data_IF_582289534021
#
_entry.id   IF_582289534021
#
_cell.length_a   1.000
_cell.length_b   1.000
_cell.length_c   1.000
_cell.angle_alpha   90.00
_cell.angle_beta   90.00
_cell.angle_gamma   90.00
#
_symmetry.space_group_name_H-M   'P 1'
#
loop_
_entity.id
_entity.type
_entity.pdbx_description
1 polymer ?
#
# COMPACT_ATOMS: atom_id res chain seq x y z
N UNK A 1 28.44 -51.74 -20.49
CA UNK A 1 28.71 -52.75 -19.66
C UNK A 1 27.21 -52.57 -18.48
N UNK A 2 26.25 -53.92 -18.86
CA UNK A 2 24.90 -54.01 -18.41
C UNK A 2 25.65 -54.44 -16.81
N UNK A 3 24.48 -54.94 -16.08
CA UNK A 3 22.94 -55.19 -15.62
C UNK A 3 22.44 -54.92 -14.75
N UNK A 4 20.90 -54.97 -14.60
CA UNK A 4 19.97 -55.37 -14.31
C UNK A 4 19.57 -56.25 -12.38
N UNK A 5 18.93 -55.56 -11.70
CA UNK A 5 18.47 -56.34 -10.87
C UNK A 5 17.10 -55.95 -10.15
N UNK A 6 15.74 -56.52 -10.97
CA UNK A 6 14.44 -56.27 -10.39
C UNK A 6 14.28 -57.43 -9.12
N UNK A 7 13.33 -57.03 -8.23
CA UNK A 7 12.55 -57.96 -7.70
C UNK A 7 11.06 -57.81 -7.08
N UNK A 8 10.60 -58.70 -7.18
CA UNK A 8 9.31 -59.23 -7.74
C UNK A 8 8.04 -59.15 -6.12
N UNK A 9 7.15 -59.18 -6.82
CA UNK A 9 5.33 -59.20 -6.02
C UNK A 9 5.74 -60.67 -5.32
N UNK A 10 4.57 -60.48 -4.00
CA UNK A 10 4.12 -61.82 -3.78
C UNK A 10 2.79 -61.32 -3.24
N UNK A 11 1.53 -62.01 -4.16
CA UNK A 11 0.30 -62.10 -3.21
C UNK A 11 0.02 -63.15 -2.59
N UNK A 12 -0.86 -63.33 -1.24
CA UNK A 12 -1.59 -64.37 -0.48
C UNK A 12 -2.85 -64.54 -0.94
N UNK A 13 -3.46 -64.94 -1.61
CA UNK A 13 -4.92 -65.40 -0.96
C UNK A 13 -5.12 -66.65 -0.25
N UNK A 14 -6.32 -66.71 0.65
CA UNK A 14 -7.43 -67.77 0.86
C UNK A 14 -8.50 -66.94 1.69
N UNK A 15 -9.67 -67.27 2.10
CA UNK A 15 -10.86 -67.93 1.73
C UNK A 15 -11.29 -68.42 2.90
N UNK A 16 -12.78 -68.37 3.20
CA UNK A 16 -13.91 -68.54 3.35
C UNK A 16 -14.67 -67.88 4.53
N UNK A 17 -15.56 -66.89 3.95
CA UNK A 17 -17.10 -67.81 4.03
C UNK A 17 -18.01 -67.96 5.39
N UNK A 18 -19.01 -67.17 5.02
CA UNK A 18 -20.10 -66.85 5.92
C UNK A 18 -21.30 -65.78 5.15
N UNK A 19 -22.45 -66.14 4.58
CA UNK A 19 -24.02 -65.45 4.18
C UNK A 19 -24.01 -65.29 5.64
N UNK A 20 -24.46 -63.64 5.32
CA UNK A 20 -25.78 -63.59 6.18
C UNK A 20 -26.55 -62.01 5.19
N UNK A 21 -27.86 -62.22 5.36
CA UNK A 21 -28.13 -60.92 4.47
C UNK A 21 -29.31 -59.80 5.28
N UNK A 22 -28.30 -59.03 5.20
CA UNK A 22 -29.80 -57.64 5.84
C UNK A 22 -29.32 -56.65 5.69
N UNK A 23 -30.36 -55.83 4.67
CA UNK A 23 -31.14 -54.69 4.42
C UNK A 23 -30.60 -53.80 4.64
N UNK A 24 -30.62 -52.80 3.07
CA UNK A 24 -29.95 -51.59 3.33
C UNK A 24 -30.83 -49.92 3.11
N UNK A 25 -30.74 -49.82 4.54
CA UNK A 25 -31.45 -48.82 4.87
C UNK A 25 -30.47 -47.67 4.96
N UNK A 26 -30.89 -46.46 3.29
CA UNK A 26 -30.78 -45.36 2.52
C UNK A 26 -30.18 -44.65 4.11
N UNK A 27 -28.90 -44.24 4.02
CA UNK A 27 -28.00 -43.12 4.51
C UNK A 27 -26.99 -42.33 3.55
N UNK A 28 -27.84 -41.49 2.97
CA UNK A 28 -26.96 -40.98 1.80
C UNK A 28 -26.46 -39.64 2.55
N UNK A 29 -25.31 -39.97 3.16
CA UNK A 29 -24.88 -38.70 3.66
C UNK A 29 -24.27 -38.16 2.39
N UNK A 30 -24.82 -36.72 2.67
CA UNK A 30 -24.50 -35.60 1.75
C UNK A 30 -22.84 -35.34 2.04
N UNK A 31 -21.71 -35.40 1.33
CA UNK A 31 -20.53 -34.49 1.40
C UNK A 31 -20.76 -32.68 1.22
N UNK A 32 -20.52 -32.23 1.95
CA UNK A 32 -20.02 -31.03 1.92
C UNK A 32 -19.74 -30.79 0.73
N UNK A 33 -20.19 -30.15 -0.25
CA UNK A 33 -19.36 -29.36 -1.03
C UNK A 33 -18.18 -28.63 -1.03
N UNK A 34 -17.14 -28.98 -1.20
CA UNK A 34 -15.60 -27.93 -1.13
C UNK A 34 -16.18 -26.56 -1.58
N UNK A 35 -15.87 -25.71 -0.40
CA UNK A 35 -16.53 -24.28 -0.30
C UNK A 35 -14.97 -24.07 -1.46
N UNK A 36 -15.03 -23.30 -2.38
CA UNK A 36 -13.91 -22.59 -3.30
C UNK A 36 -13.73 -21.47 -2.25
N UNK A 37 -12.11 -21.12 -2.27
CA UNK A 37 -11.69 -19.85 -1.81
C UNK A 37 -12.58 -18.68 -1.23
N UNK A 38 -12.94 -18.52 -0.03
CA UNK A 38 -13.91 -17.67 0.19
C UNK A 38 -13.33 -16.23 -0.12
N UNK A 39 -13.60 -15.58 -0.83
CA UNK A 39 -13.22 -13.90 -1.23
C UNK A 39 -13.18 -13.59 0.47
N UNK A 40 -11.74 -13.00 0.76
CA UNK A 40 -11.35 -12.17 1.37
C UNK A 40 -11.89 -10.43 1.86
N UNK A 41 -12.34 -10.00 0.50
CA UNK A 41 -13.50 -8.99 0.38
C UNK A 41 -14.72 -9.17 0.77
N UNK A 42 -14.94 -8.02 1.71
CA UNK A 42 -16.44 -7.89 2.38
C UNK A 42 -17.06 -7.24 1.63
N UNK A 43 -18.39 -7.61 1.47
CA UNK A 43 -20.04 -7.07 0.64
C UNK A 43 -20.13 -5.36 2.06
N UNK A 44 -20.33 -4.39 1.46
CA UNK A 44 -20.80 -3.60 2.34
C UNK A 44 -22.18 -3.17 1.96
N UNK A 45 -22.61 -3.76 2.89
CA UNK A 45 -24.15 -3.77 2.90
C UNK A 45 -24.70 -2.38 2.93
N UNK A 46 -25.31 -1.37 2.40
CA UNK A 46 -26.00 -0.22 2.48
C UNK A 46 -27.29 -0.22 3.49
N UNK A 47 -26.74 -0.15 4.67
CA UNK A 47 -27.49 0.22 5.98
C UNK A 47 -27.44 -0.60 7.05
N UNK A 48 -27.01 0.38 8.00
CA UNK A 48 -27.56 0.47 9.82
C UNK A 48 -26.20 1.02 10.22
N UNK A 49 -26.54 2.35 9.92
CA UNK A 49 -25.74 2.98 11.23
C UNK A 49 -26.65 3.64 12.28
N UNK A 50 -26.89 2.61 13.29
CA UNK A 50 -27.24 2.70 14.38
C UNK A 50 -25.92 4.02 15.15
N UNK A 51 -26.47 5.41 15.73
CA UNK A 51 -26.20 6.10 16.53
C UNK A 51 -25.86 5.77 17.78
N UNK A 52 -24.81 5.34 18.00
CA UNK A 52 -24.54 4.70 19.79
C UNK A 52 -24.09 6.70 20.48
N UNK A 53 -24.97 6.63 21.46
CA UNK A 53 -25.24 8.10 21.96
C UNK A 53 -24.15 7.70 23.55
N UNK A 54 -23.38 9.05 23.16
CA UNK A 54 -22.33 9.26 24.70
C UNK A 54 -22.64 9.22 25.82
N UNK A 55 -22.47 8.30 26.72
CA UNK A 55 -22.59 8.13 28.05
C UNK A 55 -21.72 9.63 28.83
N UNK A 56 -22.12 9.69 29.96
CA UNK A 56 -21.61 10.75 30.64
C UNK A 56 -20.04 10.97 31.28
N UNK A 57 -19.47 11.94 30.70
CA UNK A 57 -18.01 12.36 31.56
C UNK A 57 -18.18 12.66 33.03
N UNK A 58 -17.24 11.72 33.70
CA UNK A 58 -17.59 12.44 35.44
C UNK A 58 -16.04 13.21 34.86
N UNK A 59 -16.04 14.39 35.90
CA UNK A 59 -15.22 15.71 35.99
C UNK A 59 -13.71 14.98 36.78
N UNK A 60 -12.37 15.19 36.62
CA UNK A 60 -11.42 15.45 37.01
C UNK A 60 -10.84 17.15 37.10
N UNK A 61 -10.71 17.30 37.66
CA UNK A 61 -9.95 18.52 38.49
C UNK A 61 -9.07 19.09 37.82
N UNK A 62 -9.11 20.31 37.76
CA UNK A 62 -7.59 21.12 36.83
C UNK A 62 -6.79 21.77 37.87
N UNK A 63 -5.18 21.26 37.69
CA UNK A 63 -4.61 21.93 38.60
C UNK A 63 -3.42 23.00 37.60
N UNK A 64 -3.95 24.14 37.71
CA UNK A 64 -3.05 24.84 37.20
C UNK A 64 -1.82 25.42 38.14
N UNK A 65 -0.26 25.30 37.97
CA UNK A 65 0.32 25.90 38.72
C UNK A 65 1.42 27.22 37.68
N UNK A 66 0.64 27.87 38.02
CA UNK A 66 1.16 29.53 37.42
C UNK A 66 2.93 29.28 38.18
N UNK A 67 3.46 29.57 37.51
CA UNK A 67 5.12 30.36 38.27
C UNK A 67 5.31 31.63 37.72
N UNK A 68 5.38 32.38 38.14
CA UNK A 68 5.74 33.84 37.51
C UNK A 68 7.17 34.45 38.39
N UNK A 69 8.40 34.34 37.08
CA UNK A 69 9.09 35.09 37.34
C UNK A 69 9.14 36.14 36.57
N UNK A 70 9.78 37.00 37.78
CA UNK A 70 9.64 38.30 38.46
C UNK A 70 11.31 38.96 37.99
N UNK A 71 11.31 39.17 36.56
CA UNK A 71 12.80 39.90 36.02
C UNK A 71 13.05 41.64 36.54
N UNK A 72 13.86 41.27 37.32
CA UNK A 72 14.53 42.77 38.17
C UNK A 72 15.03 42.98 36.95
N UNK A 73 15.08 44.55 36.40
CA UNK A 73 15.99 45.64 35.65
C UNK A 73 17.31 46.43 36.34
N UNK A 74 18.38 45.87 36.16
CA UNK A 74 19.58 46.48 36.34
C UNK A 74 19.82 47.16 35.69
N UNK A 75 20.14 48.62 35.14
CA UNK A 75 20.91 49.42 34.50
C UNK A 75 22.53 49.25 34.73
N UNK A 76 23.64 49.61 33.99
CA UNK A 76 24.55 50.08 34.31
C UNK A 76 25.51 50.34 32.67
N UNK A 77 26.33 51.26 33.44
CA UNK A 77 26.57 52.59 32.18
C UNK A 77 27.73 51.90 30.83
N UNK A 78 27.33 52.82 30.12
CA UNK A 78 27.81 52.84 28.87
C UNK A 78 29.67 53.08 28.74
N UNK A 79 30.21 52.25 28.02
CA UNK A 79 31.47 52.90 27.93
C UNK A 79 31.85 52.26 26.19
N UNK A 80 31.98 53.47 25.48
CA UNK A 80 32.79 53.18 23.88
C UNK A 80 33.70 52.64 23.85
N UNK A 81 33.91 51.57 23.46
CA UNK A 81 35.13 51.38 22.57
C UNK A 81 34.77 50.50 21.43
N UNK A 82 35.23 51.42 20.17
CA UNK A 82 35.25 50.97 18.87
C UNK A 82 36.62 50.13 18.80
N UNK A 83 35.85 48.82 18.41
CA UNK A 83 36.19 47.22 17.48
C UNK A 83 35.44 46.62 16.51
N UNK A 84 36.12 47.31 15.39
CA UNK A 84 35.93 46.16 13.99
C UNK A 84 35.45 44.67 14.39
N UNK A 85 34.66 44.20 14.03
CA UNK A 85 34.53 42.98 13.97
C UNK A 85 34.81 42.62 12.44
N UNK A 86 36.18 41.27 12.20
CA UNK A 86 35.87 41.06 10.46
C UNK A 86 34.34 40.45 10.84
N UNK A 87 34.11 40.68 9.30
CA UNK A 87 32.87 40.11 8.42
C UNK A 87 32.80 38.35 8.77
N UNK A 88 32.21 38.18 8.80
CA UNK A 88 31.48 36.71 8.84
C UNK A 88 31.13 36.66 7.43
N UNK A 89 31.85 35.66 6.57
CA UNK A 89 31.70 35.65 5.50
C UNK A 89 30.78 34.55 4.89
N UNK A 90 29.38 35.11 4.68
CA UNK A 90 28.44 34.33 4.07
C UNK A 90 28.80 33.64 2.55
N UNK A 91 29.51 32.21 2.96
CA UNK A 91 29.71 31.32 1.89
C UNK A 91 28.42 31.41 1.29
N UNK A 92 28.94 32.18 -0.46
CA UNK A 92 27.32 31.84 -1.13
C UNK A 92 27.33 30.84 -0.98
N UNK A 93 26.21 30.17 -1.33
CA UNK A 93 24.97 29.39 -1.69
C UNK A 93 25.46 29.22 -2.85
N UNK A 94 25.94 27.94 -3.58
CA UNK A 94 25.94 27.30 -5.08
C UNK A 94 24.48 27.97 -5.45
N UNK A 95 24.43 28.46 -6.75
CA UNK A 95 22.79 28.47 -7.26
C UNK A 95 22.70 27.10 -7.53
N UNK A 96 21.32 26.91 -7.08
CA UNK A 96 20.61 25.26 -7.08
C UNK A 96 20.46 25.52 -9.17
N UNK A 97 20.97 24.46 -9.48
CA UNK A 97 20.65 24.35 -11.03
C UNK A 97 19.56 24.51 -11.60
N UNK A 98 19.19 25.17 -12.64
CA UNK A 98 17.56 25.20 -12.89
C UNK A 98 16.82 23.72 -13.65
N UNK A 99 15.82 23.62 -13.07
CA UNK A 99 14.65 22.62 -13.33
C UNK A 99 14.82 22.43 -14.44
N UNK A 100 14.84 21.31 -14.97
CA UNK A 100 14.37 21.19 -16.40
C UNK A 100 12.52 21.41 -16.56
N UNK A 101 12.45 21.50 -17.97
CA UNK A 101 11.53 21.90 -18.58
C UNK A 101 10.65 20.24 -18.06
N UNK A 102 8.81 20.86 -17.65
CA UNK A 102 8.03 20.01 -17.49
C UNK A 102 7.94 18.93 -19.00
N UNK A 103 8.18 17.93 -18.27
CA UNK A 103 7.74 16.69 -19.85
C UNK A 103 5.83 16.60 -20.09
N UNK A 104 5.61 16.65 -21.15
CA UNK A 104 4.78 16.95 -21.54
C UNK A 104 3.47 15.28 -21.43
N UNK A 105 4.77 13.99 -21.42
CA UNK A 105 4.57 12.65 -21.47
C UNK A 105 4.75 11.46 -20.79
N UNK A 106 5.44 12.49 -19.37
CA UNK A 106 6.03 10.90 -18.46
C UNK A 106 5.67 10.04 -18.39
N UNK A 107 4.36 9.60 -18.58
CA UNK A 107 4.03 8.21 -18.28
C UNK A 107 4.74 7.51 -19.21
N UNK A 108 5.15 8.00 -20.69
CA UNK A 108 6.47 7.11 -21.45
C UNK A 108 7.88 6.64 -20.55
N UNK A 109 8.02 7.58 -20.03
CA UNK A 109 9.25 6.93 -18.93
C UNK A 109 9.16 6.42 -18.50
N UNK A 110 8.35 5.37 -17.90
CA UNK A 110 7.43 4.75 -17.02
C UNK A 110 8.34 2.75 -17.41
N UNK A 111 8.92 2.55 -17.06
CA UNK A 111 10.26 1.31 -17.46
C UNK A 111 9.47 -0.20 -16.87
N UNK A 112 8.31 -1.17 -17.38
CA UNK A 112 8.01 -2.13 -16.96
C UNK A 112 8.52 -3.36 -16.19
N UNK A 113 9.77 -3.45 -17.42
CA UNK A 113 10.71 -4.29 -16.89
C UNK A 113 11.70 -4.07 -15.50
N UNK A 114 12.19 -2.93 -15.44
CA UNK A 114 12.13 -2.19 -14.20
C UNK A 114 11.71 -2.82 -13.46
N UNK A 115 10.08 -2.59 -13.04
CA UNK A 115 9.33 -2.52 -12.43
C UNK A 115 9.06 -4.17 -11.88
N UNK A 116 9.28 -4.95 -13.24
CA UNK A 116 9.34 -6.47 -12.81
C UNK A 116 10.90 -6.56 -11.85
N UNK A 117 11.75 -6.20 -11.82
CA UNK A 117 13.01 -6.55 -11.43
C UNK A 117 12.53 -6.39 -9.82
N UNK A 118 12.22 -5.31 -9.99
CA UNK A 118 12.30 -4.62 -8.52
C UNK A 118 11.17 -5.60 -7.90
N UNK A 119 10.23 -5.65 -8.37
CA UNK A 119 9.07 -7.01 -8.02
C UNK A 119 9.73 -8.27 -7.51
N UNK A 120 11.01 -8.73 -8.04
CA UNK A 120 11.16 -10.10 -8.29
C UNK A 120 12.28 -9.86 -7.28
N UNK A 121 13.19 -8.78 -7.18
CA UNK A 121 13.93 -8.49 -5.50
C UNK A 121 13.21 -8.28 -4.43
N UNK A 122 12.09 -7.69 -4.10
CA UNK A 122 11.08 -7.61 -2.95
C UNK A 122 10.63 -8.97 -2.78
N UNK A 123 10.58 -10.07 -3.64
CA UNK A 123 10.15 -11.36 -3.03
C UNK A 123 10.96 -12.58 -2.78
N UNK A 124 12.26 -12.21 -2.67
CA UNK A 124 13.43 -12.24 -2.06
C UNK A 124 13.32 -12.51 -0.89
N UNK A 125 12.69 -11.32 -0.19
CA UNK A 125 12.58 -11.54 1.11
C UNK A 125 11.18 -12.71 1.75
N UNK A 126 11.03 -13.44 1.02
CA UNK A 126 10.19 -14.55 1.38
C UNK A 126 8.46 -13.63 1.90
N UNK A 127 7.68 -14.56 2.53
CA UNK A 127 6.53 -13.87 3.19
C UNK A 127 6.42 -12.64 4.45
N UNK A 128 6.20 -11.55 3.88
CA UNK A 128 6.36 -10.06 4.26
C UNK A 128 5.26 -10.10 5.43
N UNK A 129 4.71 -11.01 6.08
CA UNK A 129 3.66 -10.83 7.04
C UNK A 129 4.12 -9.65 8.05
N UNK A 130 3.26 -8.78 8.48
CA UNK A 130 3.22 -7.54 9.34
C UNK A 130 3.98 -7.42 10.89
N UNK A 131 4.73 -7.23 11.79
CA UNK A 131 5.63 -7.73 12.50
C UNK A 131 6.76 -8.91 12.29
N UNK A 132 6.44 -9.13 11.37
CA UNK A 132 7.97 -9.87 11.24
C UNK A 132 9.18 -9.48 10.80
N UNK A 133 10.48 -10.36 10.39
CA UNK A 133 11.65 -10.21 10.42
C UNK A 133 11.84 -9.74 8.57
N UNK A 134 11.05 -10.80 8.09
CA UNK A 134 10.99 -10.60 6.16
C UNK A 134 10.67 -9.04 6.20
N UNK A 135 9.77 -8.65 6.48
CA UNK A 135 9.06 -7.53 6.61
C UNK A 135 10.10 -6.16 6.66
N UNK A 136 10.80 -6.48 8.40
CA UNK A 136 11.83 -5.65 9.05
C UNK A 136 13.17 -5.35 7.72
N UNK A 137 13.25 -6.43 7.15
CA UNK A 137 14.47 -6.54 6.19
C UNK A 137 13.97 -5.93 4.53
N UNK A 138 12.81 -5.74 4.08
CA UNK A 138 12.27 -5.08 2.94
C UNK A 138 12.45 -3.75 2.91
N UNK A 139 12.34 -3.22 4.33
CA UNK A 139 12.10 -1.65 4.74
C UNK A 139 13.28 -0.51 4.24
N UNK A 140 14.58 -1.36 4.38
CA UNK A 140 15.82 -0.39 4.54
C UNK A 140 15.91 -0.78 2.67
N UNK A 141 15.53 -1.62 2.26
CA UNK A 141 15.66 -1.71 0.67
C UNK A 141 15.14 -1.04 -0.15
N UNK A 142 13.70 -0.84 0.53
CA UNK A 142 12.78 0.28 -0.06
C UNK A 142 13.06 1.67 -0.30
N UNK A 143 13.67 2.12 1.12
CA UNK A 143 14.59 3.59 1.59
C UNK A 143 15.54 3.49 0.60
N UNK A 144 16.62 2.54 0.47
CA UNK A 144 17.26 2.50 -0.33
C UNK A 144 17.17 2.81 -1.82
N UNK A 145 16.18 2.39 -2.25
CA UNK A 145 15.72 2.19 -3.78
C UNK A 145 14.70 4.00 -3.83
N UNK A 146 13.89 4.12 -2.74
CA UNK A 146 13.68 5.79 -3.22
C UNK A 146 14.78 6.92 -3.17
N UNK A 147 15.70 6.89 -2.20
CA UNK A 147 17.06 7.34 -2.19
C UNK A 147 17.83 7.32 -3.50
N UNK A 148 17.37 6.70 -4.16
CA UNK A 148 18.50 6.48 -5.19
C UNK A 148 17.84 7.03 -6.61
N UNK A 149 16.37 7.34 -6.12
CA UNK A 149 15.61 7.84 -6.78
C UNK A 149 15.42 9.17 -6.94
N UNK A 150 16.09 9.69 -5.55
CA UNK A 150 16.15 11.23 -5.60
C UNK A 150 14.85 11.29 -4.39
N UNK A 151 14.04 10.41 -3.92
CA UNK A 151 13.02 10.69 -2.82
C UNK A 151 13.79 10.57 -1.47
N UNK A 152 13.18 11.35 0.00
CA UNK A 152 13.27 10.92 1.23
C UNK A 152 11.77 10.10 1.62
N UNK A 153 12.36 9.19 2.21
CA UNK A 153 11.56 8.24 3.03
C UNK A 153 11.82 8.63 4.62
N UNK A 154 10.31 8.17 5.08
CA UNK A 154 10.60 8.65 6.78
C UNK A 154 9.16 7.41 7.11
N UNK A 155 9.77 6.87 8.34
CA UNK A 155 8.99 5.83 8.88
C UNK A 155 8.12 6.36 9.35
N UNK A 156 6.48 5.84 9.17
CA UNK A 156 5.56 6.36 10.04
C UNK A 156 5.15 4.34 11.15
N UNK A 157 6.20 4.88 12.00
CA UNK A 157 5.77 3.90 13.50
C UNK A 157 4.25 3.77 14.06
N UNK A 158 3.92 2.62 14.09
CA UNK A 158 2.53 2.50 15.22
C UNK A 158 2.43 1.40 15.73
N UNK A 159 1.64 1.40 16.92
CA UNK A 159 1.32 -0.41 17.49
C UNK A 159 -0.47 0.02 17.30
N UNK A 160 -0.49 -1.49 17.18
CA UNK A 160 -2.10 -1.92 17.06
C UNK A 160 -2.21 -3.06 18.09
N UNK A 161 -3.63 -3.40 18.30
CA UNK A 161 -3.82 -4.67 19.00
C UNK A 161 -4.33 -6.00 17.58
N UNK A 162 -4.10 -6.98 17.53
CA UNK A 162 -4.36 -7.92 16.36
C UNK A 162 -5.79 -8.23 17.11
N UNK A 163 -7.02 -8.79 16.33
CA UNK A 163 -8.40 -9.31 17.00
C UNK A 163 -7.70 -10.59 17.67
N UNK A 164 -6.92 -11.59 18.05
CA UNK A 164 -6.54 -12.34 19.05
C UNK A 164 -6.03 -11.57 20.25
N UNK A 165 -5.60 -10.21 20.14
CA UNK A 165 -5.34 -9.00 21.23
C UNK A 165 -3.38 -9.05 21.58
N UNK A 166 -2.97 -9.82 20.97
CA UNK A 166 -1.39 -9.72 20.36
C UNK A 166 -1.23 -8.47 20.04
N UNK A 167 -0.12 -7.36 20.53
CA UNK A 167 0.57 -6.18 20.17
C UNK A 167 0.97 -6.09 18.88
N UNK A 168 1.16 -5.74 17.89
CA UNK A 168 1.67 -5.50 16.30
C UNK A 168 2.65 -4.36 16.50
N UNK A 169 3.77 -4.36 15.78
CA UNK A 169 4.31 -3.22 15.92
C UNK A 169 4.27 -3.06 13.93
N UNK A 170 4.05 -1.77 13.81
CA UNK A 170 3.84 -1.47 11.84
C UNK A 170 5.06 -0.47 11.83
N UNK A 171 4.80 -0.25 10.51
CA UNK A 171 6.09 0.49 9.82
C UNK A 171 5.77 0.68 8.35
N UNK A 172 4.96 1.49 8.20
CA UNK A 172 4.55 2.96 6.66
C UNK A 172 5.64 3.10 6.35
N UNK A 173 6.01 3.73 5.18
CA UNK A 173 6.84 4.71 4.75
C UNK A 173 6.19 5.26 3.90
N UNK A 174 6.39 7.04 4.17
CA UNK A 174 5.72 7.91 3.72
C UNK A 174 7.22 8.68 2.92
N UNK A 175 7.05 8.75 1.62
CA UNK A 175 8.14 9.51 1.08
C UNK A 175 7.51 10.74 0.20
N UNK A 176 8.79 11.91 0.03
CA UNK A 176 8.07 12.97 -0.67
C UNK A 176 9.70 13.55 -1.70
N UNK A 177 9.71 13.76 -2.54
CA UNK A 177 10.72 14.27 -3.29
C UNK A 177 11.61 15.25 -2.56
N UNK A 178 12.78 14.37 -2.64
CA UNK A 178 14.41 15.35 -2.25
C UNK A 178 14.62 16.59 -2.78
N UNK A 179 14.05 16.79 -3.86
CA UNK A 179 14.50 18.29 -4.89
C UNK A 179 13.56 19.27 -4.39
N UNK A 180 12.75 19.14 -4.17
CA UNK A 180 11.52 20.60 -4.40
C UNK A 180 10.51 20.24 -2.59
N UNK A 181 10.05 21.27 -1.77
CA UNK A 181 9.14 20.63 -0.99
C UNK A 181 7.96 20.36 -1.27
N UNK A 182 7.09 19.74 -0.69
CA UNK A 182 5.59 19.28 -0.67
C UNK A 182 4.58 20.34 -1.08
N UNK A 183 3.90 20.59 -1.81
CA UNK A 183 3.04 21.58 -2.33
C UNK A 183 1.75 21.04 -2.13
N UNK A 184 1.18 21.56 -1.19
CA UNK A 184 -0.52 21.30 -1.45
C UNK A 184 -1.39 21.93 -1.92
N UNK A 185 -2.21 21.65 -2.49
CA UNK A 185 -2.85 20.28 -2.04
C UNK A 185 -2.06 19.19 -2.82
N UNK A 186 -2.07 17.91 -2.61
CA UNK A 186 -1.21 16.59 -2.89
C UNK A 186 -2.11 15.58 -3.19
N UNK A 187 -1.93 15.09 -4.24
CA UNK A 187 -2.06 13.37 -4.72
C UNK A 187 -1.02 12.29 -4.03
N UNK A 188 -2.16 11.39 -3.42
CA UNK A 188 -1.36 9.88 -2.78
C UNK A 188 -0.97 9.04 -3.80
N UNK A 189 -0.23 8.48 -3.90
CA UNK A 189 -0.22 7.33 -4.67
C UNK A 189 0.04 6.21 -3.21
N UNK A 190 -0.80 4.93 -2.96
CA UNK A 190 -0.55 3.96 -2.06
C UNK A 190 -0.33 2.69 -2.63
N UNK A 191 0.34 1.89 -2.20
CA UNK A 191 0.99 0.54 -2.17
C UNK A 191 0.99 0.05 -0.42
N UNK A 192 0.75 -0.91 -0.56
CA UNK A 192 0.83 -2.11 0.33
C UNK A 192 2.31 -3.04 0.35
N UNK A 193 3.10 -3.03 1.10
CA UNK A 193 4.17 -4.20 1.04
C UNK A 193 3.59 -5.29 1.89
N UNK A 194 2.72 -5.61 2.69
CA UNK A 194 3.06 -6.85 3.50
C UNK A 194 2.33 -7.95 2.90
N UNK A 195 1.96 -8.95 3.36
CA UNK A 195 1.48 -10.37 2.59
C UNK A 195 0.68 -10.72 3.80
N UNK A 196 -0.57 -11.88 3.32
CA UNK A 196 -1.16 -12.56 4.57
C UNK A 196 0.20 -13.88 4.53
N UNK A 197 -0.31 -13.97 5.76
CA UNK A 197 0.16 -15.14 6.49
C UNK A 197 -0.40 -16.47 5.89
N UNK A 198 0.21 -17.40 5.09
CA UNK A 198 -0.91 -18.81 4.66
C UNK A 198 0.00 -19.70 5.21
N UNK A 199 0.78 -19.41 6.35
CA UNK A 199 1.63 -20.86 7.58
C UNK A 199 2.33 -21.13 6.34
N UNK A 200 2.51 -20.67 5.08
CA UNK A 200 3.89 -21.75 3.88
C UNK A 200 5.32 -20.77 4.12
N UNK A 201 6.60 -21.31 3.90
CA UNK A 201 7.59 -20.83 3.86
C UNK A 201 8.01 -20.71 2.29
N UNK A 202 7.24 -19.52 1.63
CA UNK A 202 7.55 -19.20 -0.30
C UNK A 202 7.48 -18.40 -0.15
N UNK A 203 8.10 -17.64 -1.62
CA UNK A 203 7.88 -16.15 -2.02
C UNK A 203 6.77 -16.32 -2.95
N UNK A 204 5.65 -15.93 -1.49
CA UNK A 204 4.22 -15.53 -1.99
C UNK A 204 4.26 -14.14 -1.97
N UNK A 205 2.89 -13.65 -2.35
CA UNK A 205 2.78 -12.26 -2.63
C UNK A 205 3.21 -11.42 -3.71
N UNK A 206 3.61 -12.16 -4.67
CA UNK A 206 3.60 -11.76 -6.15
C UNK A 206 3.05 -10.37 -6.47
N UNK A 207 2.01 -10.56 -6.78
CA UNK A 207 0.72 -9.57 -7.14
C UNK A 207 -0.18 -8.92 -6.09
N UNK A 208 0.18 -9.73 -4.83
CA UNK A 208 -0.49 -9.05 -3.81
C UNK A 208 0.73 -8.80 -2.46
N UNK A 209 1.20 -7.43 -3.00
CA UNK A 209 2.41 -6.24 -1.92
C UNK A 209 3.74 -6.07 -3.25
N UNK A 210 4.25 -7.27 -3.71
CA UNK A 210 5.40 -7.10 -4.30
C UNK A 210 5.23 -6.12 -4.97
N UNK A 211 4.63 -6.65 -6.44
CA UNK A 211 4.07 -5.89 -7.52
C UNK A 211 3.94 -4.42 -7.43
N UNK A 212 2.81 -4.62 -6.46
CA UNK A 212 2.34 -2.54 -6.25
C UNK A 212 2.97 -1.75 -5.79
N UNK A 213 3.92 -2.70 -4.81
CA UNK A 213 5.24 -1.83 -4.20
C UNK A 213 6.60 -1.66 -5.54
N UNK A 214 6.56 -2.99 -6.40
CA UNK A 214 7.39 -2.27 -7.31
C UNK A 214 6.81 -0.83 -8.53
N UNK A 215 5.88 -1.28 -8.87
CA UNK A 215 5.21 -0.11 -9.64
C UNK A 215 5.09 1.21 -8.88
N UNK A 216 4.86 1.51 -7.65
CA UNK A 216 5.11 2.55 -6.82
C UNK A 216 6.55 2.93 -6.60
N UNK A 217 7.38 2.18 -6.59
CA UNK A 217 9.04 2.22 -6.69
C UNK A 217 9.33 3.17 -8.23
N UNK A 218 8.90 2.66 -9.10
CA UNK A 218 9.03 2.75 -10.76
C UNK A 218 7.87 4.08 -10.84
N UNK A 219 7.15 4.67 -10.23
CA UNK A 219 6.93 6.08 -10.46
C UNK A 219 7.23 6.99 -9.69
N UNK A 220 8.03 6.64 -8.60
CA UNK A 220 9.14 7.00 -8.30
C UNK A 220 10.20 7.93 -8.93
N UNK A 221 11.20 7.08 -9.50
CA UNK A 221 11.84 6.96 -10.29
C UNK A 221 11.47 7.93 -11.91
N UNK A 222 10.35 7.64 -12.34
CA UNK A 222 9.65 8.27 -13.28
C UNK A 222 9.60 9.68 -13.20
N UNK A 223 8.82 10.01 -11.91
CA UNK A 223 8.62 11.04 -11.31
C UNK A 223 9.72 12.15 -10.94
N UNK A 224 10.83 11.62 -10.66
CA UNK A 224 12.24 12.39 -10.66
C UNK A 224 12.38 12.83 -11.63
N UNK A 225 12.02 12.45 -12.96
CA UNK A 225 12.25 13.13 -14.29
C UNK A 225 11.90 14.73 -14.03
N UNK A 226 11.05 14.57 -13.65
CA UNK A 226 10.29 16.37 -13.08
C UNK A 226 9.92 16.47 -11.94
N UNK A 227 10.79 17.30 -11.25
CA UNK A 227 10.63 17.29 -10.01
C UNK A 227 9.58 18.76 -8.88
N UNK A 228 9.11 19.62 -10.13
CA UNK A 228 8.02 19.83 -10.39
C UNK A 228 6.55 19.19 -10.25
N UNK A 229 6.41 18.39 -10.85
CA UNK A 229 5.42 17.43 -10.93
C UNK A 229 5.28 16.73 -9.58
N UNK A 230 6.70 16.15 -9.07
CA UNK A 230 6.61 15.37 -8.18
C UNK A 230 6.62 15.96 -6.75
N UNK A 231 6.75 17.51 -6.75
CA UNK A 231 6.74 18.40 -5.33
C UNK A 231 5.23 18.18 -4.91
N UNK A 232 4.03 17.75 -5.97
CA UNK A 232 2.66 17.27 -5.94
C UNK A 232 2.14 16.06 -5.56
N UNK A 233 3.11 15.02 -5.23
CA UNK A 233 3.03 13.71 -4.87
C UNK A 233 3.34 13.20 -3.89
N UNK A 234 3.03 12.95 -3.07
CA UNK A 234 3.22 11.70 -2.10
C UNK A 234 3.21 10.30 -2.14
N UNK A 235 3.90 9.72 -1.80
CA UNK A 235 4.26 7.68 -2.58
C UNK A 235 4.26 7.53 -0.77
N UNK A 236 2.62 6.64 -0.51
CA UNK A 236 2.44 6.28 0.55
C UNK A 236 3.27 4.37 0.39
N UNK A 237 3.44 4.33 1.21
CA UNK A 237 3.84 2.41 1.64
C UNK A 237 3.09 1.77 2.63
N UNK A 238 2.29 1.02 2.84
CA UNK A 238 1.79 1.01 3.52
C UNK A 238 2.24 -0.49 4.24
N UNK A 239 1.96 -1.03 5.67
CA UNK A 239 1.97 -2.00 6.33
C UNK A 239 0.94 -2.42 7.24
N UNK A 240 0.38 -3.69 6.92
CA UNK A 240 -0.67 -3.72 7.52
C UNK A 240 -2.06 -3.40 6.84
N UNK A 241 -2.04 -4.06 5.57
CA UNK A 241 -2.94 -3.62 4.68
C UNK A 241 -3.80 -5.34 4.82
N UNK A 242 -3.08 -6.48 5.16
CA UNK A 242 -3.81 -7.38 5.25
C UNK A 242 -4.43 -7.89 6.74
N UNK A 243 -5.35 -8.75 6.88
CA UNK A 243 -6.07 -9.10 7.84
C UNK A 243 -5.05 -10.01 8.46
N UNK A 244 -5.65 -10.07 10.03
CA UNK A 244 -4.87 -11.73 10.80
C UNK A 244 -5.89 -12.83 10.63
N UNK A 245 -7.08 -12.44 10.46
CA UNK A 245 -8.40 -13.30 10.49
C UNK A 245 -9.36 -13.19 9.35
N UNK A 246 -9.58 -12.39 9.19
CA UNK A 246 -10.73 -11.65 8.19
C UNK A 246 -10.70 -10.22 8.33
N UNK A 247 -10.50 -9.84 6.84
CA UNK A 247 -11.15 -8.10 6.20
C UNK A 247 -12.18 -7.58 6.97
N UNK A 248 -12.00 -6.26 7.73
CA UNK A 248 -13.17 -5.62 8.08
C UNK A 248 -12.60 -5.07 9.16
N UNK A 249 -13.86 -3.89 10.19
CA UNK A 249 -13.92 -3.16 10.95
C UNK A 249 -12.47 -2.78 11.40
N UNK A 250 -11.94 -4.24 12.24
CA UNK A 250 -11.07 -4.11 13.16
C UNK A 250 -9.88 -5.37 12.99
N UNK A 251 -10.23 -5.39 11.75
CA UNK A 251 -9.11 -6.58 11.14
C UNK A 251 -8.66 -6.43 9.50
N UNK A 252 -7.13 -5.85 9.37
CA UNK A 252 -7.03 -5.37 8.17
C UNK A 252 -6.64 -3.68 8.13
N UNK A 253 -6.13 -3.28 7.19
CA UNK A 253 -5.92 -1.95 6.77
C UNK A 253 -5.34 -0.79 7.81
N UNK A 254 -4.39 -1.70 8.60
CA UNK A 254 -4.27 -1.10 9.83
C UNK A 254 -3.43 0.47 9.09
N UNK A 255 -2.69 0.62 8.62
CA UNK A 255 -1.55 1.65 7.52
C UNK A 255 -2.97 2.67 7.14
N UNK A 256 -3.47 2.45 6.31
CA UNK A 256 -4.23 3.57 5.50
C UNK A 256 -5.24 4.08 6.55
N UNK A 257 -5.84 3.15 7.69
CA UNK A 257 -6.70 4.05 8.67
C UNK A 257 -5.41 4.63 9.78
N UNK A 258 -4.49 4.18 10.48
CA UNK A 258 -3.40 4.66 11.08
C UNK A 258 -3.38 6.35 10.42
N UNK A 259 -2.83 6.19 8.97
CA UNK A 259 -2.82 7.55 8.29
C UNK A 259 -3.38 8.28 8.27
N UNK A 260 -4.53 8.12 7.72
CA UNK A 260 -5.74 8.50 7.06
C UNK A 260 -6.01 9.57 8.51
N UNK A 261 -5.91 8.88 9.66
CA UNK A 261 -6.56 9.42 11.35
C UNK A 261 -5.91 10.41 11.70
N UNK A 262 -4.61 10.41 11.37
CA UNK A 262 -3.54 11.10 11.76
C UNK A 262 -3.60 12.31 10.58
N UNK A 263 -3.93 12.10 10.04
CA UNK A 263 -4.42 14.12 8.85
C UNK A 263 -5.67 14.00 9.61
N UNK A 264 -6.89 13.27 10.06
CA UNK A 264 -7.57 14.26 10.38
C UNK A 264 -7.07 14.79 11.67
N UNK A 265 -7.16 14.34 12.85
CA UNK A 265 -6.50 14.54 13.53
C UNK A 265 -5.58 16.08 13.74
N UNK A 266 -4.52 16.22 12.41
CA UNK A 266 -3.45 17.06 12.58
C UNK A 266 -4.35 18.44 11.72
N UNK A 267 -6.01 18.01 10.74
CA UNK A 267 -6.41 19.11 10.58
C UNK A 267 -5.69 19.28 8.80
N UNK A 268 -4.94 18.07 8.59
CA UNK A 268 -4.78 17.68 6.74
C UNK A 268 -5.25 16.97 5.98
N UNK A 269 -6.66 16.75 6.46
CA UNK A 269 -7.27 16.27 5.18
C UNK A 269 -7.52 16.94 3.86
N UNK A 270 -7.90 18.56 4.17
CA UNK A 270 -7.85 19.32 2.86
C UNK A 270 -6.07 19.60 2.59
N UNK A 271 -5.08 18.71 2.57
CA UNK A 271 -3.82 19.40 1.85
C UNK A 271 -3.76 18.28 1.06
N UNK A 272 -4.63 17.02 0.95
CA UNK A 272 -4.77 15.91 -0.06
C UNK A 272 -5.99 16.21 -1.00
N UNK A 273 -5.49 16.15 -2.25
CA UNK A 273 -6.78 16.41 -3.04
C UNK A 273 -7.12 15.24 -3.71
N UNK A 274 -6.80 13.91 -3.59
CA UNK A 274 -7.16 12.44 -3.91
C UNK A 274 -6.21 11.63 -3.46
N UNK A 275 -6.54 10.19 -3.41
CA UNK A 275 -5.74 9.07 -3.07
C UNK A 275 -6.12 8.15 -4.00
N UNK A 276 -4.63 7.64 -4.65
CA UNK A 276 -5.41 6.42 -5.52
C UNK A 276 -4.24 5.24 -5.03
N UNK A 277 -4.78 4.11 -4.73
CA UNK A 277 -4.51 2.74 -3.89
C UNK A 277 -3.98 1.86 -4.96
N UNK A 278 -3.23 1.32 -5.22
CA UNK A 278 -2.55 -0.25 -6.22
C UNK A 278 -2.54 -1.26 -5.16
N UNK A 279 -3.48 -2.14 -5.47
CA UNK A 279 -4.05 -3.42 -5.18
C UNK A 279 -3.93 -4.80 -5.93
N UNK A 280 -3.40 -5.60 -5.65
CA UNK A 280 -3.07 -6.90 -6.61
C UNK A 280 -2.90 -6.90 -7.94
N UNK A 281 -1.88 -6.29 -8.37
CA UNK A 281 -1.58 -5.87 -9.83
C UNK A 281 -0.44 -6.63 -10.09
N UNK A 282 -0.12 -6.43 -11.47
CA UNK A 282 0.68 -7.44 -12.65
C UNK A 282 0.78 -8.38 -13.12
N UNK A 283 -0.34 -9.25 -12.68
CA UNK A 283 -0.67 -10.44 -12.91
C UNK A 283 -0.04 -10.66 -14.76
N UNK A 284 0.52 -11.25 -15.30
CA UNK A 284 0.13 -11.48 -16.64
C UNK A 284 -1.19 -12.28 -17.55
N UNK A 285 -1.57 -11.11 -18.44
CA UNK A 285 -2.92 -11.19 -18.85
C UNK A 285 -4.10 -10.49 -18.11
N UNK A 286 -3.90 -10.46 -16.72
CA UNK A 286 -4.88 -9.76 -15.94
C UNK A 286 -5.15 -8.68 -16.83
N UNK A 287 -6.77 -8.04 -16.45
CA UNK A 287 -7.75 -6.82 -16.39
C UNK A 287 -7.77 -5.70 -15.46
N UNK A 288 -6.87 -4.72 -15.82
CA UNK A 288 -7.15 -3.71 -14.90
C UNK A 288 -8.61 -3.25 -14.45
N UNK A 289 -9.20 -2.86 -13.59
CA UNK A 289 -10.03 -2.28 -12.67
C UNK A 289 -9.99 -1.13 -11.26
N UNK A 290 -11.71 -0.99 -11.59
CA UNK A 290 -11.51 -0.36 -9.95
C UNK A 290 -13.03 -0.67 -9.10
N UNK A 291 -13.23 -0.87 -8.28
CA UNK A 291 -14.10 -1.00 -7.04
C UNK A 291 -15.34 0.13 -7.60
N UNK A 292 -16.55 -0.07 -7.89
CA UNK A 292 -17.64 0.85 -7.58
C UNK A 292 -18.01 1.50 -6.57
N UNK A 293 -17.19 1.16 -5.37
CA UNK A 293 -17.59 2.44 -4.46
C UNK A 293 -15.96 2.92 -4.41
N UNK A 294 -15.66 3.14 -5.91
CA UNK A 294 -14.32 4.51 -5.63
C UNK A 294 -14.95 5.97 -5.73
N UNK A 295 -14.02 7.27 -6.01
CA UNK A 295 -14.78 8.04 -6.41
C UNK A 295 -14.94 8.66 -7.86
N UNK A 296 -16.40 8.88 -7.58
CA UNK A 296 -16.99 8.92 -9.16
C UNK A 296 -16.26 9.38 -10.23
N UNK A 297 -15.84 10.95 -9.88
CA UNK A 297 -14.82 12.23 -9.98
C UNK A 297 -13.73 11.46 -10.83
N UNK A 298 -13.07 10.53 -9.71
CA UNK A 298 -11.80 10.28 -10.24
C UNK A 298 -12.30 8.88 -11.45
N UNK A 299 -13.29 8.16 -10.71
CA UNK A 299 -13.68 6.80 -12.08
C UNK A 299 -13.60 7.14 -13.20
N UNK A 300 -14.46 8.49 -13.73
CA UNK A 300 -14.49 9.11 -14.96
C UNK A 300 -13.35 9.80 -15.44
N UNK A 301 -11.96 10.10 -14.29
CA UNK A 301 -10.70 10.26 -15.08
C UNK A 301 -9.84 9.28 -15.09
N UNK A 302 -9.79 7.95 -15.24
CA UNK A 302 -9.59 6.92 -14.82
C UNK A 302 -9.93 6.34 -16.38
N UNK A 303 -11.36 6.22 -16.38
CA UNK A 303 -11.63 5.88 -17.39
C UNK A 303 -11.39 6.79 -18.65
N UNK A 304 -11.45 7.88 -18.81
CA UNK A 304 -10.96 9.12 -19.83
C UNK A 304 -9.28 8.39 -20.16
N UNK A 305 -8.78 8.41 -19.30
CA UNK A 305 -7.35 8.01 -19.38
C UNK A 305 -6.70 6.62 -19.99
N UNK A 306 -7.56 5.81 -19.70
CA UNK A 306 -7.34 4.15 -20.20
C UNK A 306 -7.72 4.18 -21.70
N UNK A 307 -8.84 5.24 -21.84
CA UNK A 307 -9.27 5.61 -23.80
C UNK A 307 -8.38 6.11 -23.85
N UNK A 308 -7.65 7.21 -23.64
CA UNK A 308 -6.83 8.22 -23.84
C UNK A 308 -5.25 7.24 -24.49
N UNK A 309 -4.80 5.90 -23.42
CA UNK A 309 -3.69 5.15 -23.60
C UNK A 309 -4.03 3.89 -24.18
N UNK A 310 -5.00 3.88 -24.60
CA UNK A 310 -5.81 2.43 -25.35
C UNK A 310 -5.25 1.28 -24.14
N UNK A 311 -5.93 1.61 -23.05
CA UNK A 311 -5.70 0.72 -22.13
C UNK A 311 -6.83 0.45 -21.56
N UNK A 312 -6.96 -1.19 -21.62
CA UNK A 312 -8.41 -2.09 -21.22
C UNK A 312 -9.12 -1.50 -19.24
N UNK A 313 -9.86 -0.72 -19.21
CA UNK A 313 -9.92 -0.75 -17.73
C UNK A 313 -11.74 -1.03 -17.48
N UNK A 314 -11.93 -1.90 -16.50
CA UNK A 314 -13.04 -2.96 -16.42
C UNK A 314 -14.15 -2.22 -15.35
N UNK A 315 -15.35 -1.67 -14.63
CA UNK A 315 -15.94 -1.61 -13.38
C UNK A 315 -15.36 -3.21 -12.41
N UNK A 316 -14.97 -3.26 -11.48
CA UNK A 316 -15.43 -4.04 -10.61
C UNK A 316 -16.35 -4.72 -10.51
N UNK A 317 -16.83 -5.86 -10.30
CA UNK A 317 -18.12 -6.49 -10.00
C UNK A 317 -18.84 -6.28 -8.30
N UNK A 318 -18.19 -5.53 -7.75
CA UNK A 318 -18.82 -5.21 -6.38
C UNK A 318 -17.79 -4.13 -5.68
N UNK A 319 -18.69 -3.42 -4.78
CA UNK A 319 -17.69 -2.60 -3.49
C UNK A 319 -16.83 -3.71 -2.82
N UNK A 320 -15.49 -3.07 -2.78
CA UNK A 320 -14.38 -3.47 -2.14
C UNK A 320 -14.14 -2.78 -0.75
N UNK A 321 -13.75 -3.31 0.46
CA UNK A 321 -12.74 -2.70 1.30
C UNK A 321 -11.54 -3.06 1.01
N UNK A 322 -10.79 -1.66 0.40
CA UNK A 322 -9.31 -1.98 0.31
C UNK A 322 -8.93 -0.49 0.62
N UNK A 323 -7.32 -0.06 0.61
CA UNK A 323 -6.96 1.02 1.22
C UNK A 323 -7.53 2.17 0.64
N UNK A 324 -7.69 2.27 -0.21
CA UNK A 324 -9.03 3.97 -0.96
C UNK A 324 -9.91 4.01 0.01
N UNK A 325 -10.60 3.01 0.94
CA UNK A 325 -11.70 3.33 1.93
C UNK A 325 -11.84 3.87 3.31
N UNK A 326 -10.29 4.26 3.72
CA UNK A 326 -9.99 4.86 4.81
C UNK A 326 -9.82 6.59 4.37
N UNK A 327 -9.33 6.55 3.25
CA UNK A 327 -9.36 8.06 2.67
C UNK A 327 -10.75 8.38 2.60
N UNK A 328 -11.92 7.62 2.10
CA UNK A 328 -12.80 8.19 1.61
C UNK A 328 -13.90 8.63 2.98
N UNK A 329 -13.17 7.54 4.13
CA UNK A 329 -14.00 7.93 5.05
C UNK A 329 -13.80 9.30 5.91
N UNK A 330 -12.54 9.82 5.39
CA UNK A 330 -11.70 11.22 5.89
C UNK A 330 -12.47 12.75 4.83
N UNK A 331 -13.21 11.70 4.04
CA UNK A 331 -13.61 13.02 3.22
C UNK A 331 -12.97 13.27 1.97
N UNK A 332 -11.63 12.61 1.56
CA UNK A 332 -10.63 12.24 1.05
C UNK A 332 -11.18 11.57 -0.69
N UNK A 333 -11.23 12.20 -2.07
CA UNK A 333 -11.87 11.34 -2.48
C UNK A 333 -10.55 10.22 -2.77
N UNK A 334 -10.97 9.10 -3.66
CA UNK A 334 -9.90 8.03 -3.17
C UNK A 334 -10.50 7.28 -4.28
N UNK A 335 -9.71 6.49 -5.12
CA UNK A 335 -10.06 4.84 -5.78
C UNK A 335 -8.71 4.25 -5.91
N UNK A 336 -9.23 2.76 -6.11
CA UNK A 336 -8.44 1.92 -6.09
C UNK A 336 -8.48 1.46 -7.33
N UNK A 337 -7.03 0.68 -8.26
CA UNK A 337 -6.50 0.10 -9.08
C UNK A 337 -6.33 -1.47 -8.69
N UNK A 338 -6.86 -2.04 -9.22
CA UNK A 338 -6.47 -3.29 -9.12
C UNK A 338 -6.86 -4.23 -10.51
N UNK A 339 -6.11 -5.88 -9.99
CA UNK A 339 -6.82 -6.61 -11.59
C UNK A 339 -8.12 -7.57 -10.98
N UNK A 340 -9.06 -7.62 -12.03
CA UNK A 340 -10.32 -8.01 -11.58
C UNK A 340 -10.27 -9.40 -11.24
N UNK A 341 -9.35 -10.45 -12.05
CA UNK A 341 -9.56 -11.62 -12.71
C UNK A 341 -8.32 -12.65 -12.00
N UNK A 342 -7.83 -12.48 -10.63
CA UNK A 342 -6.97 -13.09 -9.95
C UNK A 342 -7.54 -14.14 -9.75
N UNK A 343 -6.82 -15.26 -10.21
CA UNK A 343 -7.50 -16.64 -9.71
C UNK A 343 -6.17 -16.82 -8.52
N UNK A 344 -4.80 -16.20 -8.17
CA UNK A 344 -3.86 -16.67 -7.46
C UNK A 344 -4.15 -15.68 -6.16
N UNK A 345 -4.83 -14.80 -5.96
CA UNK A 345 -4.80 -14.02 -5.37
C UNK A 345 -4.95 -14.31 -4.10
N UNK A 346 -4.18 -14.36 -3.31
CA UNK A 346 -4.37 -14.78 -1.29
C UNK A 346 -3.66 -16.31 -1.41
N UNK A 347 -3.15 -16.81 -2.39
CA UNK A 347 -2.77 -18.64 -2.45
C UNK A 347 -1.58 -18.42 -2.54
N UNK A 348 -0.73 -19.57 -2.76
CA UNK A 348 0.29 -20.36 -2.45
C UNK A 348 1.00 -20.15 -4.01
N UNK A 349 0.34 -19.86 -4.80
CA UNK A 349 0.35 -20.07 -6.47
C UNK A 349 0.91 -18.18 -6.90
N UNK A 350 0.49 -17.33 -5.86
CA UNK A 350 0.96 -15.79 -6.15
C UNK A 350 2.35 -15.41 -6.16
N UNK A 351 3.47 -16.11 -6.84
CA UNK A 351 4.76 -16.02 -7.29
C UNK A 351 5.35 -15.41 -8.60
N UNK A 352 6.26 -15.14 -8.62
CA UNK A 352 7.03 -14.11 -9.51
C UNK A 352 6.83 -14.86 -10.96
N UNK A 353 6.34 -16.07 -11.00
CA UNK A 353 6.18 -16.37 -11.98
C UNK A 353 4.78 -16.02 -12.63
N UNK A 354 4.07 -15.48 -12.27
CA UNK A 354 2.80 -15.04 -12.68
C UNK A 354 2.96 -13.15 -13.39
N UNK A 355 3.90 -12.80 -12.71
CA UNK A 355 3.43 -11.09 -13.17
C UNK A 355 4.20 -11.50 -14.58
N UNK A 356 4.31 -10.54 -14.94
CA UNK A 356 3.87 -9.65 -16.92
C UNK A 356 4.30 -7.95 -16.04
N UNK A 357 5.70 -7.77 -17.28
CA UNK A 357 6.65 -6.47 -17.16
C UNK A 357 5.06 -5.47 -18.46
N UNK A 358 4.36 -6.21 -19.16
CA UNK A 358 3.09 -5.20 -19.68
C UNK A 358 2.48 -4.67 -18.67
N UNK A 359 1.70 -5.33 -17.67
CA UNK A 359 0.90 -5.35 -16.98
C UNK A 359 1.21 -4.34 -16.00
N UNK A 360 2.53 -4.51 -15.16
CA UNK A 360 2.82 -3.73 -14.43
C UNK A 360 3.09 -2.03 -14.90
N UNK A 361 3.29 -2.40 -16.41
CA UNK A 361 3.47 -0.82 -17.35
C UNK A 361 2.44 -0.12 -17.80
N UNK A 362 1.36 -0.83 -18.21
CA UNK A 362 -0.10 -0.79 -18.17
C UNK A 362 -0.57 0.00 -16.98
N UNK A 363 -0.61 -0.50 -15.73
CA UNK A 363 -0.93 0.09 -14.42
C UNK A 363 -0.02 1.57 -14.25
N UNK A 364 1.29 1.72 -14.09
CA UNK A 364 2.29 2.66 -13.85
C UNK A 364 2.43 4.29 -15.40
N UNK A 365 1.35 3.66 -16.09
CA UNK A 365 1.37 4.50 -17.57
C UNK A 365 0.11 5.25 -16.75
N UNK A 366 -0.78 4.12 -16.38
CA UNK A 366 -2.45 5.01 -16.12
C UNK A 366 -2.03 6.45 -15.11
N UNK A 367 -1.64 5.64 -14.13
CA UNK A 367 -1.22 6.53 -12.61
C UNK A 367 -0.62 7.53 -13.13
N UNK A 368 0.71 7.85 -13.93
CA UNK A 368 1.51 8.33 -14.00
C UNK A 368 0.39 9.71 -15.08
N UNK A 369 0.25 9.02 -16.33
CA UNK A 369 -1.00 10.12 -16.77
C UNK A 369 -2.02 11.08 -16.01
N UNK A 370 -2.76 10.21 -15.17
CA UNK A 370 -3.62 11.04 -14.45
C UNK A 370 -2.97 11.89 -13.65
N UNK A 371 -1.66 11.41 -12.56
CA UNK A 371 -0.83 12.20 -12.19
C UNK A 371 -0.58 13.70 -12.79
N UNK A 372 -0.39 13.36 -13.90
CA UNK A 372 0.60 14.45 -14.54
C UNK A 372 -0.61 15.74 -15.08
N UNK A 373 -1.97 15.25 -15.63
CA UNK A 373 -2.98 15.82 -15.66
C UNK A 373 -3.45 16.62 -14.82
N UNK A 374 -3.84 15.87 -13.29
CA UNK A 374 -4.71 16.65 -12.23
C UNK A 374 -3.64 18.42 -11.59
N UNK A 375 -2.43 18.10 -12.25
CA UNK A 375 -1.25 19.24 -11.86
C UNK A 375 -1.07 20.14 -12.61
N UNK A 376 -1.62 19.06 -14.29
CA UNK A 376 -1.82 20.78 -15.08
C UNK A 376 -3.03 21.20 -15.28
N UNK A 377 -3.89 21.01 -15.41
CA UNK A 377 -5.28 21.46 -15.36
C UNK A 377 -5.39 22.52 -14.34
N UNK A 378 -4.53 22.95 -13.59
CA UNK A 378 -4.81 23.94 -12.31
C UNK A 378 -4.36 25.50 -12.76
N UNK A 379 -3.41 25.53 -14.12
CA UNK A 379 -3.17 26.94 -14.82
C UNK A 379 -4.02 27.07 -15.55
#
# INVERSE_FOLDING_TARGET
MRPFSAYRRRACSNILGGKLALDIGRCVRQLPAARGPSSMYREIEPGNLLLAHPGPFSSFLLFAVIILFLCSCEKKPETETSNQSPGTGQTPSSPTPPLPPRRKAIWNDFNGERALDTARAILRFGQRISGTEPLNQLRPYMIGELKRSGWQAEEQRFSEQSPAGRQIEFCSLIAHSARLPVIPPRLIVVAHFDTIDLGIASDVGATDGAANTAILIEIARTLAIDPRLASHIELLFLDGHMPFHQLGPNDGLFGSRFYTQALRINQHTKDVRAAISLENLGERNATLAYPPNSDSGLIDQFRSAAQALDIKLEPGSRPLLLDHVPFQETGIPALALFDANSPILNTADDTGDHLGSEALAQAGYLVLYILSKQITDQR
#
